data_IF_463518620548
#
_entry.id   IF_463518620548
#
_cell.length_a   1.000
_cell.length_b   1.000
_cell.length_c   1.000
_cell.angle_alpha   90.00
_cell.angle_beta   90.00
_cell.angle_gamma   90.00
#
_symmetry.space_group_name_H-M   'P 1'
#
loop_
_entity.id
_entity.type
_entity.pdbx_description
1 polymer ?
#
# COMPACT_ATOMS: atom_id res chain seq x y z
N UNK A 1 -24.76 52.11 75.41
CA UNK A 1 -24.04 51.91 76.57
C UNK A 1 -24.10 51.41 77.54
N UNK A 2 -23.82 50.23 78.39
CA UNK A 2 -23.72 49.47 79.52
C UNK A 2 -24.75 48.36 79.22
N UNK A 3 -24.82 47.44 79.48
CA UNK A 3 -24.04 46.70 80.21
C UNK A 3 -24.66 45.67 81.25
N UNK A 4 -24.28 44.44 81.23
CA UNK A 4 -24.82 42.95 82.31
C UNK A 4 -26.07 43.55 83.32
N UNK A 5 -26.73 42.28 83.84
CA UNK A 5 -26.11 41.26 84.55
C UNK A 5 -27.45 41.09 85.04
N UNK A 6 -27.38 39.75 85.13
CA UNK A 6 -28.26 38.51 86.17
C UNK A 6 -29.29 38.56 86.95
N UNK A 7 -30.45 37.46 86.11
CA UNK A 7 -30.73 35.89 87.54
C UNK A 7 -31.83 36.63 87.85
N UNK A 8 -32.94 35.99 87.58
CA UNK A 8 -33.77 34.64 88.39
C UNK A 8 -35.18 34.50 88.23
N UNK A 9 -35.32 32.58 88.11
CA UNK A 9 -35.83 31.64 89.00
C UNK A 9 -37.82 31.93 88.83
N UNK A 10 -38.04 30.87 88.34
CA UNK A 10 -39.26 30.17 88.63
C UNK A 10 -40.04 29.29 88.13
N UNK A 11 -39.91 27.98 87.74
CA UNK A 11 -40.75 26.79 88.32
C UNK A 11 -42.06 26.48 87.52
N UNK A 12 -42.62 25.28 87.29
CA UNK A 12 -43.67 24.66 87.65
C UNK A 12 -43.82 23.78 86.28
N UNK A 13 -43.34 22.41 86.39
CA UNK A 13 -44.16 20.86 86.42
C UNK A 13 -45.28 20.96 84.87
N UNK A 14 -45.48 20.07 84.37
CA UNK A 14 -45.16 18.61 84.56
C UNK A 14 -45.82 17.68 83.24
N UNK A 15 -45.18 16.84 82.68
CA UNK A 15 -45.70 15.52 82.13
C UNK A 15 -45.67 15.47 80.77
N UNK A 16 -45.02 14.33 80.14
CA UNK A 16 -44.96 13.31 78.88
C UNK A 16 -44.44 13.76 77.76
N UNK A 17 -43.69 13.21 77.55
CA UNK A 17 -43.03 12.18 76.78
C UNK A 17 -41.53 11.81 76.46
N UNK A 18 -41.37 9.95 76.79
CA UNK A 18 -40.17 9.77 76.95
C UNK A 18 -39.19 10.01 75.63
N UNK A 19 -37.67 10.22 75.37
CA UNK A 19 -36.92 10.26 74.56
C UNK A 19 -36.75 9.55 73.70
N UNK A 20 -36.39 9.44 72.55
CA UNK A 20 -35.18 8.82 71.11
C UNK A 20 -34.88 9.71 71.00
N UNK A 21 -33.25 10.04 70.89
CA UNK A 21 -32.60 11.07 70.32
C UNK A 21 -32.11 10.69 68.68
N UNK A 22 -32.12 11.80 68.21
CA UNK A 22 -31.48 11.66 66.51
C UNK A 22 -30.37 11.20 66.09
N UNK A 23 -30.04 9.77 66.18
CA UNK A 23 -28.89 9.56 65.48
C UNK A 23 -28.86 9.78 64.06
N UNK A 24 -28.16 11.27 64.06
CA UNK A 24 -27.92 11.55 62.30
C UNK A 24 -26.84 9.99 61.90
N UNK A 25 -27.31 9.52 61.28
CA UNK A 25 -26.63 8.46 60.30
C UNK A 25 -25.83 9.21 58.53
N UNK A 26 -24.73 9.56 58.84
CA UNK A 26 -23.86 10.00 57.19
C UNK A 26 -24.29 8.65 56.87
N UNK A 27 -25.34 8.80 55.93
CA UNK A 27 -25.50 8.12 54.12
C UNK A 27 -23.81 8.47 53.58
N UNK A 28 -23.22 7.20 53.75
CA UNK A 28 -22.02 7.47 52.81
C UNK A 28 -22.48 7.15 51.46
N UNK A 29 -22.75 8.06 50.66
CA UNK A 29 -22.70 7.92 49.21
C UNK A 29 -21.15 7.55 48.84
N UNK A 30 -21.22 5.97 48.68
CA UNK A 30 -20.45 5.57 47.37
C UNK A 30 -20.05 5.94 46.86
N UNK A 31 -19.64 7.64 45.96
CA UNK A 31 -19.84 7.69 44.50
C UNK A 31 -19.00 6.13 44.14
N UNK A 32 -19.34 5.55 43.62
CA UNK A 32 -19.00 3.90 42.74
C UNK A 32 -17.85 5.65 41.88
N UNK A 33 -16.72 5.27 42.00
CA UNK A 33 -15.55 5.78 40.99
C UNK A 33 -15.96 5.34 39.55
N UNK A 34 -16.78 5.79 38.66
CA UNK A 34 -16.81 5.59 37.23
C UNK A 34 -15.75 5.00 36.67
N UNK A 35 -15.71 3.64 36.68
CA UNK A 35 -14.50 3.02 36.00
C UNK A 35 -14.48 3.67 34.71
N UNK A 36 -13.53 4.61 34.67
CA UNK A 36 -12.90 5.38 33.99
C UNK A 36 -11.45 4.72 32.91
N UNK A 37 -12.26 3.77 32.34
CA UNK A 37 -11.42 3.04 31.39
C UNK A 37 -10.55 3.94 30.10
N UNK A 38 -9.01 3.80 30.56
CA UNK A 38 -8.50 4.89 29.81
C UNK A 38 -7.09 3.96 29.90
N UNK A 39 -6.49 4.49 28.34
CA UNK A 39 -5.87 4.30 27.76
C UNK A 39 -4.86 5.54 27.35
N UNK A 40 -3.91 5.98 27.68
CA UNK A 40 -2.75 7.15 27.10
C UNK A 40 -1.83 6.89 26.71
N UNK A 41 -1.25 7.20 25.46
CA UNK A 41 0.10 7.10 24.78
C UNK A 41 0.52 8.77 24.46
N UNK A 42 1.67 8.94 25.40
CA UNK A 42 2.45 9.99 25.11
C UNK A 42 4.12 9.75 24.55
N UNK A 43 3.55 10.23 23.21
CA UNK A 43 4.40 9.76 22.20
C UNK A 43 5.71 10.82 22.56
N UNK A 44 5.68 11.56 22.92
CA UNK A 44 6.55 12.64 23.14
C UNK A 44 7.54 12.29 24.20
N UNK A 45 7.05 12.30 25.24
CA UNK A 45 7.89 11.23 26.53
C UNK A 45 8.20 9.75 26.21
N UNK A 46 7.69 9.32 25.57
CA UNK A 46 7.87 8.16 25.05
C UNK A 46 6.95 7.19 26.66
N UNK A 47 6.28 7.67 27.18
CA UNK A 47 5.63 6.80 27.98
C UNK A 47 3.68 6.32 27.91
N UNK A 48 3.70 5.60 28.66
CA UNK A 48 2.21 5.01 28.68
C UNK A 48 1.29 4.48 29.70
N UNK A 49 0.65 5.03 30.24
CA UNK A 49 -0.61 4.97 31.16
C UNK A 49 -1.59 4.03 30.71
N UNK A 50 -2.14 3.19 31.28
CA UNK A 50 -3.27 2.21 31.51
C UNK A 50 -4.30 2.23 32.91
N UNK A 51 -5.43 2.44 32.41
CA UNK A 51 -6.16 1.73 33.68
C UNK A 51 -7.43 0.96 32.63
N UNK A 52 -7.07 -0.19 32.24
CA UNK A 52 -8.09 -0.53 31.47
C UNK A 52 -9.09 -1.96 32.12
N UNK A 53 -9.94 -2.41 32.48
CA UNK A 53 -11.20 -3.51 32.69
C UNK A 53 -11.54 -3.84 31.65
N UNK A 54 -11.46 -5.02 31.45
CA UNK A 54 -12.49 -5.89 30.03
C UNK A 54 -12.38 -5.42 29.04
N UNK A 55 -11.58 -4.30 28.22
CA UNK A 55 -11.60 -3.86 26.68
C UNK A 55 -11.56 -5.41 26.18
N UNK A 56 -12.26 -5.42 24.94
CA UNK A 56 -11.87 -6.34 24.03
C UNK A 56 -10.14 -5.86 23.63
N UNK A 57 -9.50 -7.07 22.92
CA UNK A 57 -8.45 -6.90 22.71
C UNK A 57 -8.59 -6.11 21.29
N UNK A 58 -9.28 -6.04 20.44
CA UNK A 58 -9.55 -5.14 19.36
C UNK A 58 -9.50 -3.54 19.91
N UNK A 59 -10.30 -3.36 20.89
CA UNK A 59 -10.72 -2.17 21.32
C UNK A 59 -9.08 -1.46 21.87
N UNK A 60 -8.27 -2.17 22.66
CA UNK A 60 -6.96 -1.93 22.89
C UNK A 60 -6.34 -1.27 21.78
N UNK A 61 -6.19 -2.68 20.87
CA UNK A 61 -5.38 -2.51 19.22
C UNK A 61 -6.20 -1.18 18.69
N UNK A 62 -7.21 -1.11 18.73
CA UNK A 62 -7.63 0.62 17.77
C UNK A 62 -7.14 1.74 18.78
N UNK A 63 -7.12 1.51 20.01
CA UNK A 63 -6.87 2.76 20.50
C UNK A 63 -5.25 3.23 20.36
N UNK A 64 -4.58 1.75 20.66
CA UNK A 64 -3.24 1.85 20.01
C UNK A 64 -2.72 2.60 19.25
N UNK A 65 -3.50 2.13 18.15
CA UNK A 65 -3.36 2.33 16.38
C UNK A 65 -3.96 4.09 16.37
N UNK A 66 -4.48 4.54 16.96
CA UNK A 66 -5.66 6.10 16.98
C UNK A 66 -4.40 6.93 17.80
N UNK A 67 -3.99 6.90 18.55
CA UNK A 67 -3.26 7.47 19.55
C UNK A 67 -1.29 7.46 19.05
N UNK A 68 -0.92 6.46 18.08
CA UNK A 68 0.40 6.30 18.46
C UNK A 68 0.81 6.58 16.45
N UNK A 69 -0.96 6.31 15.90
CA UNK A 69 -0.26 6.57 14.22
C UNK A 69 0.24 4.72 13.52
N UNK A 70 0.21 3.97 14.29
CA UNK A 70 1.03 2.49 13.98
C UNK A 70 -0.54 2.05 13.22
N UNK A 71 0.22 1.37 12.12
CA UNK A 71 -0.26 0.41 12.06
C UNK A 71 -0.39 -0.79 11.96
N UNK A 72 -1.48 -1.50 12.71
CA UNK A 72 -1.74 -2.35 13.54
C UNK A 72 -2.53 -4.21 12.76
N UNK A 73 -1.38 -5.01 13.11
CA UNK A 73 -2.02 -6.30 12.20
C UNK A 73 -2.10 -7.34 13.70
N UNK A 74 -3.10 -8.34 13.35
CA UNK A 74 -3.34 -9.51 14.35
C UNK A 74 -3.37 -10.83 13.54
N UNK A 75 -2.82 -11.30 14.09
CA UNK A 75 -3.48 -12.92 14.03
C UNK A 75 -5.13 -13.52 13.85
N UNK A 76 -5.59 -13.66 12.49
CA UNK A 76 -6.73 -13.80 12.50
C UNK A 76 -7.33 -14.98 13.76
N UNK A 77 -8.89 -14.73 14.43
CA UNK A 77 -9.06 -15.54 15.47
C UNK A 77 -8.77 -15.03 16.49
N UNK A 78 -7.49 -14.42 16.75
CA UNK A 78 -7.65 -13.42 18.13
C UNK A 78 -8.45 -13.06 18.71
N UNK A 79 -9.26 -13.25 19.69
CA UNK A 79 -9.76 -12.29 20.86
C UNK A 79 -9.65 -12.54 22.26
N UNK A 80 -10.11 -11.84 23.12
CA UNK A 80 -9.65 -11.49 24.33
C UNK A 80 -10.41 -10.47 25.08
N UNK A 81 -9.86 -10.44 26.43
CA UNK A 81 -10.66 -9.63 27.55
C UNK A 81 -8.62 -8.68 27.85
N UNK A 82 -8.86 -7.19 27.94
CA UNK A 82 -7.80 -6.71 28.43
C UNK A 82 -8.39 -6.24 29.83
N UNK A 83 -7.30 -6.66 30.72
CA UNK A 83 -7.47 -5.76 32.03
C UNK A 83 -6.33 -5.45 33.06
N UNK A 84 -6.29 -4.92 33.28
CA UNK A 84 -4.18 -4.20 33.29
C UNK A 84 -4.35 -2.85 33.93
N UNK A 85 -3.79 -2.32 34.70
CA UNK A 85 -3.56 -1.14 35.57
C UNK A 85 -1.61 -0.63 35.80
N UNK A 86 -1.56 0.62 35.49
CA UNK A 86 -0.16 0.82 35.27
C UNK A 86 0.02 2.15 34.96
N UNK A 87 0.99 2.57 35.48
CA UNK A 87 1.91 4.21 34.85
C UNK A 87 3.06 4.40 34.49
N UNK A 88 2.94 5.60 33.44
CA UNK A 88 4.49 5.85 32.73
C UNK A 88 5.45 4.73 32.51
N UNK A 89 4.93 3.80 32.16
CA UNK A 89 5.63 2.58 31.38
C UNK A 89 6.25 2.76 30.14
N UNK A 90 7.57 2.42 29.82
CA UNK A 90 7.79 2.88 28.10
C UNK A 90 7.43 1.67 27.48
N UNK A 91 6.79 2.32 26.46
CA UNK A 91 5.88 1.46 25.37
C UNK A 91 6.08 -0.14 25.22
N UNK A 92 7.40 -0.52 24.98
CA UNK A 92 7.70 -2.25 24.93
C UNK A 92 7.05 -2.80 26.66
N UNK A 93 7.23 -2.59 27.50
CA UNK A 93 6.71 -2.67 28.95
C UNK A 93 5.13 -2.81 28.96
N UNK A 94 4.78 -1.45 28.38
CA UNK A 94 3.31 -1.28 28.15
C UNK A 94 2.85 -2.14 27.71
N UNK A 95 3.09 -2.84 26.35
CA UNK A 95 2.56 -3.88 25.19
C UNK A 95 2.75 -4.71 25.95
N UNK A 96 3.94 -5.67 26.34
CA UNK A 96 3.81 -6.52 27.38
C UNK A 96 2.83 -6.98 28.58
N UNK A 97 2.57 -5.43 28.83
CA UNK A 97 1.29 -5.79 30.08
C UNK A 97 -0.14 -5.94 29.39
N UNK A 98 -0.18 -4.91 28.44
CA UNK A 98 -1.58 -4.97 27.49
C UNK A 98 -1.97 -6.00 27.23
N UNK A 99 -0.87 -7.32 26.15
CA UNK A 99 -0.67 -7.97 25.57
C UNK A 99 -0.94 -9.50 26.10
N UNK A 100 -0.37 -9.37 27.01
CA UNK A 100 -0.20 -10.70 27.96
C UNK A 100 0.93 -11.76 27.64
N UNK A 101 -0.83 -12.69 27.42
CA UNK A 101 -0.20 -13.75 26.58
C UNK A 101 -0.18 -13.87 25.57
N UNK A 102 0.10 -12.99 24.23
CA UNK A 102 0.13 -12.36 22.61
C UNK A 102 1.30 -12.30 23.03
N UNK A 103 2.22 -12.58 21.78
CA UNK A 103 3.74 -12.14 21.37
C UNK A 103 3.30 -10.88 20.58
N UNK A 104 4.18 -9.92 20.61
CA UNK A 104 4.07 -8.90 19.31
C UNK A 104 5.94 -8.15 19.14
N UNK A 105 5.76 -7.71 18.06
CA UNK A 105 6.41 -7.94 17.40
C UNK A 105 6.70 -5.74 16.92
N UNK A 106 7.38 -5.13 17.18
CA UNK A 106 6.79 -3.34 16.64
C UNK A 106 8.24 -3.10 15.85
N UNK A 107 7.64 -3.05 14.58
CA UNK A 107 8.98 -2.76 13.60
C UNK A 107 8.74 -1.47 12.95
N UNK A 108 10.00 -0.40 12.91
CA UNK A 108 9.97 1.01 12.51
C UNK A 108 10.20 0.61 11.12
N UNK A 109 9.38 1.47 10.37
CA UNK A 109 9.72 1.31 8.62
C UNK A 109 10.01 2.93 8.48
N UNK A 110 11.18 2.34 7.70
CA UNK A 110 11.97 2.90 7.17
C UNK A 110 10.95 4.49 6.50
N UNK A 111 10.36 4.47 5.66
CA UNK A 111 8.85 5.23 4.96
C UNK A 111 7.53 5.23 4.80
N UNK A 112 7.08 5.21 6.58
CA UNK A 112 5.55 5.19 7.07
C UNK A 112 5.58 5.16 8.45
N UNK A 113 4.32 4.51 8.48
CA UNK A 113 3.92 4.64 10.25
C UNK A 113 4.30 3.33 10.68
N UNK A 114 4.99 2.77 12.12
CA UNK A 114 5.58 1.54 12.30
C UNK A 114 4.22 0.90 12.26
N UNK A 115 4.97 -0.79 12.29
CA UNK A 115 4.05 -1.41 12.21
C UNK A 115 4.00 -2.28 13.60
N UNK A 116 2.59 -2.46 13.90
CA UNK A 116 2.90 -3.63 15.31
C UNK A 116 1.80 -4.71 14.50
N UNK A 117 2.73 -6.00 14.75
CA UNK A 117 2.37 -7.13 14.82
C UNK A 117 1.76 -8.10 16.18
N UNK A 118 0.53 -8.74 16.20
CA UNK A 118 0.71 -9.41 16.94
C UNK A 118 -0.05 -10.89 17.02
N UNK A 119 0.55 -11.88 18.15
CA UNK A 119 0.26 -12.83 17.08
C UNK A 119 0.53 -14.20 18.13
N UNK A 120 -0.46 -15.38 18.41
CA UNK A 120 0.29 -16.05 19.41
C UNK A 120 1.02 -17.00 18.57
N UNK A 121 0.99 -17.32 17.72
CA UNK A 121 1.51 -18.78 16.76
C UNK A 121 3.33 -17.81 16.39
N UNK A 122 2.80 -17.32 15.21
CA UNK A 122 4.24 -16.97 14.38
C UNK A 122 3.98 -15.26 13.84
N UNK A 123 5.04 -14.50 14.01
CA UNK A 123 4.65 -12.81 12.99
C UNK A 123 4.18 -13.06 11.81
N UNK A 124 4.17 -13.69 11.17
CA UNK A 124 3.69 -14.24 9.78
C UNK A 124 2.43 -14.19 9.69
N UNK A 125 1.39 -15.20 10.90
CA UNK A 125 0.37 -15.25 11.12
C UNK A 125 -0.61 -13.74 11.26
N UNK A 126 0.05 -12.94 11.63
CA UNK A 126 -0.35 -11.33 11.89
C UNK A 126 -0.76 -10.86 11.12
N UNK A 127 -1.98 -11.19 9.81
CA UNK A 127 -2.47 -10.96 9.01
C UNK A 127 -3.53 -9.82 8.57
N UNK A 128 -4.49 -9.66 9.61
CA UNK A 128 -5.59 -8.73 9.69
C UNK A 128 -5.22 -7.53 10.20
N UNK A 129 -5.55 -6.39 9.21
CA UNK A 129 -5.29 -5.41 9.95
C UNK A 129 -6.49 -4.51 10.91
N UNK A 130 -6.08 -3.95 12.00
CA UNK A 130 -6.45 -3.74 12.86
C UNK A 130 -7.24 -2.20 12.61
N UNK A 131 -8.61 -2.11 11.91
CA UNK A 131 -8.93 -0.44 11.33
C UNK A 131 -9.98 0.03 12.05
N UNK A 132 -10.11 1.47 12.67
CA UNK A 132 -10.87 2.14 13.83
C UNK A 132 -12.18 1.85 13.06
N UNK A 133 -13.15 1.74 14.33
CA UNK A 133 -14.58 1.60 13.95
C UNK A 133 -15.11 2.71 13.41
N UNK A 134 -15.54 2.69 11.89
CA UNK A 134 -16.15 3.48 10.78
C UNK A 134 -15.10 3.98 10.03
N UNK A 135 -13.76 3.52 10.09
CA UNK A 135 -12.67 4.00 9.12
C UNK A 135 -12.62 2.50 7.96
N UNK A 136 -12.86 2.70 6.77
CA UNK A 136 -12.38 1.91 6.35
C UNK A 136 -10.75 1.26 5.65
N UNK A 137 -10.29 0.71 6.07
CA UNK A 137 -8.77 -0.07 5.89
C UNK A 137 -8.15 0.86 4.65
N UNK A 138 -7.33 1.63 5.40
CA UNK A 138 -6.43 2.39 4.10
C UNK A 138 -6.48 1.73 2.84
N UNK A 139 -6.83 1.51 1.73
CA UNK A 139 -6.26 1.00 0.61
C UNK A 139 -7.43 -0.03 0.17
N UNK A 140 -8.49 -0.13 0.28
CA UNK A 140 -9.54 -0.44 0.00
C UNK A 140 -10.11 0.03 -1.29
N UNK A 141 -10.56 -0.76 -1.86
CA UNK A 141 -11.11 -0.12 -3.65
C UNK A 141 -11.77 0.80 -3.24
N UNK A 142 -13.00 0.71 -2.23
CA UNK A 142 -14.33 2.09 -1.86
C UNK A 142 -13.47 3.49 -1.30
N UNK A 143 -12.27 3.04 -1.09
CA UNK A 143 -11.64 4.50 -0.27
C UNK A 143 -10.45 5.04 -1.33
N UNK A 144 -10.07 4.23 -2.56
CA UNK A 144 -9.29 4.71 -3.41
C UNK A 144 -10.19 5.12 -4.48
N UNK A 145 -10.65 4.90 -5.03
CA UNK A 145 -12.04 4.99 -5.94
C UNK A 145 -11.85 6.56 -6.23
N UNK A 146 -11.69 7.03 -7.30
CA UNK A 146 -11.68 8.33 -7.96
C UNK A 146 -13.44 9.05 -7.98
N UNK A 147 -13.85 9.48 -6.97
CA UNK A 147 -15.59 9.62 -6.92
C UNK A 147 -16.62 10.26 -7.73
N UNK A 148 -15.51 11.31 -8.40
CA UNK A 148 -16.11 12.37 -9.57
C UNK A 148 -15.34 12.02 -10.81
N UNK A 149 -15.14 10.63 -11.13
CA UNK A 149 -14.91 10.14 -12.48
C UNK A 149 -15.37 8.93 -12.62
N UNK A 150 -15.52 8.99 -13.91
CA UNK A 150 -15.77 7.47 -14.79
C UNK A 150 -15.28 7.30 -15.95
N UNK A 151 -14.19 5.69 -16.26
CA UNK A 151 -14.01 5.51 -17.52
C UNK A 151 -14.89 5.04 -18.40
N UNK A 152 -15.21 5.54 -19.52
CA UNK A 152 -15.97 5.53 -20.63
C UNK A 152 -15.70 4.41 -21.68
N UNK A 153 -16.30 3.91 -22.30
CA UNK A 153 -15.93 3.05 -23.51
C UNK A 153 -17.34 3.28 -24.38
N UNK A 154 -16.88 4.06 -25.35
CA UNK A 154 -17.73 4.53 -26.42
C UNK A 154 -17.65 3.44 -27.62
N UNK A 155 -18.71 3.45 -29.16
CA UNK A 155 -18.41 2.64 -29.90
C UNK A 155 -17.64 3.49 -30.73
N UNK A 156 -16.58 3.13 -32.07
CA UNK A 156 -16.41 3.58 -32.95
C UNK A 156 -17.11 4.66 -33.36
N UNK A 157 -16.22 6.06 -33.77
CA UNK A 157 -17.19 7.16 -34.26
C UNK A 157 -18.10 7.60 -33.43
N UNK A 158 -18.19 7.23 -32.23
CA UNK A 158 -19.21 8.23 -31.68
C UNK A 158 -18.39 9.39 -30.98
N UNK A 159 -19.12 10.90 -30.72
CA UNK A 159 -18.46 12.05 -30.27
C UNK A 159 -18.79 12.19 -28.62
N UNK A 160 -17.45 11.41 -28.29
CA UNK A 160 -17.39 11.62 -26.35
C UNK A 160 -17.36 13.08 -26.25
N UNK A 161 -17.03 14.11 -26.89
CA UNK A 161 -17.38 15.78 -26.54
C UNK A 161 -18.19 16.03 -26.69
N UNK A 162 -19.17 15.63 -27.12
CA UNK A 162 -20.78 16.05 -27.23
C UNK A 162 -21.43 15.41 -25.86
N UNK A 163 -20.93 13.81 -25.66
CA UNK A 163 -21.82 13.50 -24.42
C UNK A 163 -21.50 14.03 -23.42
N UNK A 164 -19.45 13.96 -22.75
CA UNK A 164 -19.41 14.91 -22.08
C UNK A 164 -20.00 16.23 -21.32
N UNK A 165 -19.85 17.35 -22.96
CA UNK A 165 -21.04 18.48 -22.73
C UNK A 165 -22.26 17.92 -21.81
N UNK A 166 -22.83 17.50 -22.43
CA UNK A 166 -24.05 17.07 -22.23
C UNK A 166 -24.55 16.88 -20.63
N UNK A 167 -23.51 15.87 -20.43
CA UNK A 167 -23.49 15.07 -18.81
C UNK A 167 -22.96 16.08 -18.07
N UNK A 168 -22.28 17.39 -18.64
CA UNK A 168 -21.58 18.67 -17.43
C UNK A 168 -20.16 17.76 -16.83
N UNK A 169 -19.57 16.89 -18.00
CA UNK A 169 -18.06 16.11 -17.98
C UNK A 169 -17.29 16.77 -18.31
N UNK A 170 -16.41 17.12 -18.10
CA UNK A 170 -14.89 17.13 -18.95
C UNK A 170 -14.31 15.58 -19.34
N UNK A 171 -13.73 15.89 -20.31
CA UNK A 171 -12.65 14.53 -20.97
C UNK A 171 -11.01 15.08 -20.34
N UNK A 172 -10.84 14.24 -19.57
CA UNK A 172 -9.07 14.27 -18.88
C UNK A 172 -8.67 13.51 -19.37
N UNK A 173 -8.48 12.41 -20.43
CA UNK A 173 -8.09 11.09 -20.44
C UNK A 173 -8.45 10.71 -21.78
N UNK A 174 -7.60 10.08 -22.50
CA UNK A 174 -8.09 9.64 -23.82
C UNK A 174 -7.04 8.36 -23.77
N UNK A 175 -7.81 7.61 -24.91
CA UNK A 175 -7.06 6.39 -25.16
C UNK A 175 -7.80 5.80 -26.51
N UNK A 176 -7.69 6.26 -27.32
CA UNK A 176 -8.50 6.46 -28.81
C UNK A 176 -8.48 5.11 -29.33
N UNK A 177 -7.53 4.57 -29.31
CA UNK A 177 -7.32 3.19 -30.04
C UNK A 177 -8.36 2.37 -29.17
N UNK A 178 -8.88 2.54 -27.93
CA UNK A 178 -9.56 1.34 -27.48
C UNK A 178 -11.00 2.27 -27.38
N UNK A 179 -11.01 3.22 -27.81
CA UNK A 179 -12.46 4.10 -27.62
C UNK A 179 -12.84 4.21 -26.25
N UNK A 180 -11.68 4.90 -25.33
CA UNK A 180 -12.14 4.21 -23.93
C UNK A 180 -11.19 6.06 -23.51
N UNK A 181 -12.32 6.46 -22.41
CA UNK A 181 -12.41 8.23 -21.78
C UNK A 181 -12.18 8.39 -20.19
N UNK A 182 -11.60 8.99 -20.03
CA UNK A 182 -11.94 9.84 -18.54
C UNK A 182 -12.64 10.95 -18.41
N UNK A 183 -13.82 10.60 -18.19
CA UNK A 183 -14.57 11.55 -17.91
C UNK A 183 -14.75 11.90 -16.38
N UNK A 184 -14.63 13.67 -16.03
CA UNK A 184 -14.03 14.31 -14.84
C UNK A 184 -15.71 14.92 -14.16
N UNK A 185 -16.02 14.68 -13.59
CA UNK A 185 -17.33 15.59 -13.21
C UNK A 185 -16.82 16.59 -11.51
N UNK A 186 -17.49 17.66 -12.19
CA UNK A 186 -17.61 18.82 -10.77
C UNK A 186 -17.65 18.20 -9.45
N UNK A 187 -18.18 17.09 -9.36
CA UNK A 187 -18.38 16.54 -7.55
C UNK A 187 -18.78 15.30 -8.01
N UNK A 188 -18.64 14.49 -6.99
CA UNK A 188 -18.58 12.47 -6.38
C UNK A 188 -20.69 12.68 -6.83
N UNK A 189 -21.33 13.25 -6.96
CA UNK A 189 -22.63 13.44 -6.94
C UNK A 189 -23.12 13.65 -7.96
N UNK A 190 -22.39 14.52 -9.28
CA UNK A 190 -22.87 15.06 -10.38
C UNK A 190 -22.12 13.07 -11.05
N UNK A 191 -21.18 13.66 -10.93
CA UNK A 191 -20.74 12.03 -11.40
C UNK A 191 -21.60 11.07 -10.81
N UNK A 192 -22.41 10.41 -9.91
CA UNK A 192 -23.38 9.21 -9.75
C UNK A 192 -24.42 9.85 -10.45
N UNK A 193 -25.10 11.29 -10.30
CA UNK A 193 -25.97 11.54 -11.17
C UNK A 193 -25.87 11.15 -12.66
N UNK A 194 -25.00 11.42 -13.39
CA UNK A 194 -24.87 11.25 -14.40
C UNK A 194 -24.99 9.55 -14.99
N UNK A 195 -24.70 8.80 -13.91
CA UNK A 195 -24.23 7.56 -14.03
C UNK A 195 -24.94 6.52 -14.88
N UNK A 196 -26.53 6.85 -14.83
CA UNK A 196 -27.54 6.31 -15.29
C UNK A 196 -27.84 6.54 -16.69
N UNK A 197 -27.39 7.84 -17.19
CA UNK A 197 -27.55 8.68 -18.42
C UNK A 197 -26.65 7.79 -19.20
N UNK A 198 -25.11 7.74 -18.40
CA UNK A 198 -23.98 6.57 -19.07
C UNK A 198 -24.65 5.29 -19.57
N UNK A 199 -24.87 4.74 -18.70
CA UNK A 199 -25.47 3.52 -19.38
C UNK A 199 -26.43 3.37 -19.90
N UNK A 200 -27.34 4.18 -20.16
CA UNK A 200 -28.36 3.95 -21.14
C UNK A 200 -28.11 5.43 -22.59
N UNK A 201 -27.02 5.51 -22.76
CA UNK A 201 -26.71 6.29 -23.97
C UNK A 201 -26.13 5.11 -25.18
N UNK A 202 -26.83 5.51 -26.22
CA UNK A 202 -26.44 4.35 -26.96
C UNK A 202 -25.44 4.29 -27.57
N UNK A 203 -24.27 5.04 -27.72
CA UNK A 203 -23.12 5.29 -28.01
C UNK A 203 -22.28 4.79 -26.62
N UNK A 204 -22.43 4.68 -25.49
CA UNK A 204 -21.56 3.92 -24.76
C UNK A 204 -21.53 2.64 -24.63
N UNK A 205 -20.68 1.81 -24.53
CA UNK A 205 -20.30 0.50 -24.15
C UNK A 205 -20.57 -0.33 -23.16
N UNK A 206 -19.41 0.55 -22.17
CA UNK A 206 -19.22 0.44 -20.83
C UNK A 206 -19.09 1.70 -20.11
N UNK A 207 -19.00 1.69 -19.00
CA UNK A 207 -18.81 2.65 -17.96
C UNK A 207 -18.62 2.02 -16.52
N UNK A 208 -16.93 2.52 -15.94
CA UNK A 208 -16.10 1.51 -15.22
C UNK A 208 -15.85 2.63 -13.98
N UNK A 209 -15.72 2.48 -12.86
CA UNK A 209 -15.02 3.56 -12.05
C UNK A 209 -13.53 3.34 -12.02
N UNK A 210 -13.13 4.64 -11.55
CA UNK A 210 -12.04 4.83 -11.96
C UNK A 210 -10.86 4.97 -10.44
N UNK A 211 -9.92 4.29 -10.17
CA UNK A 211 -9.44 4.17 -8.92
C UNK A 211 -8.14 4.53 -8.93
N UNK A 212 -7.66 5.39 -8.16
CA UNK A 212 -6.63 6.01 -7.80
C UNK A 212 -5.14 5.09 -7.18
N UNK A 213 -4.45 4.48 -7.91
CA UNK A 213 -3.05 3.36 -6.94
C UNK A 213 -2.08 4.33 -6.67
N UNK A 214 -1.72 4.33 -5.36
CA UNK A 214 -0.48 5.13 -4.84
C UNK A 214 0.73 4.62 -5.21
N UNK A 215 1.29 6.11 -5.30
CA UNK A 215 2.96 6.10 -5.35
C UNK A 215 3.80 5.49 -4.61
N UNK A 216 4.44 4.32 -5.09
CA UNK A 216 5.00 3.50 -4.13
C UNK A 216 5.82 4.07 -3.13
N UNK A 217 6.20 3.39 -2.29
CA UNK A 217 7.35 3.78 -1.08
C UNK A 217 8.70 4.55 -1.18
N UNK A 218 9.51 5.07 -0.51
CA UNK A 218 10.58 5.90 -1.17
C UNK A 218 11.49 5.06 -0.23
N UNK A 219 12.62 5.28 -1.13
CA UNK A 219 14.20 4.84 -0.77
C UNK A 219 14.89 5.02 0.54
N UNK A 220 15.51 3.66 1.03
CA UNK A 220 16.58 4.55 2.28
C UNK A 220 17.79 4.87 1.68
N UNK A 221 18.50 6.00 2.19
CA UNK A 221 19.69 5.98 2.36
C UNK A 221 20.60 5.10 3.05
N UNK A 222 21.56 4.43 2.29
CA UNK A 222 22.78 3.77 3.10
C UNK A 222 23.91 4.82 3.40
N UNK A 223 24.42 4.73 4.64
CA UNK A 223 26.39 5.16 4.89
C UNK A 223 27.34 4.41 4.22
N UNK A 224 27.13 3.45 3.75
CA UNK A 224 28.02 2.43 3.00
C UNK A 224 27.33 1.47 2.32
N UNK A 225 28.35 0.37 1.63
CA UNK A 225 27.74 -0.82 1.14
C UNK A 225 29.08 -1.43 0.64
N UNK A 226 29.30 -2.34 0.75
CA UNK A 226 30.50 -3.27 -0.36
C UNK A 226 29.73 -3.67 -1.79
N UNK A 227 28.43 -3.56 -1.85
CA UNK A 227 27.60 -3.86 -3.59
C UNK A 227 27.72 -3.24 -4.37
N UNK A 228 28.80 -3.16 -5.23
CA UNK A 228 28.75 -2.30 -6.55
C UNK A 228 27.50 -1.96 -7.77
N UNK A 229 28.29 -2.04 -8.45
CA UNK A 229 27.03 -1.20 -9.82
C UNK A 229 27.06 -2.83 -10.51
N UNK A 230 26.06 -3.21 -10.96
CA UNK A 230 25.97 -3.78 -11.92
C UNK A 230 26.97 -3.77 -12.96
N UNK A 231 27.87 -5.01 -13.46
CA UNK A 231 29.07 -4.74 -14.39
C UNK A 231 28.22 -5.28 -15.91
N UNK A 232 27.71 -4.58 -16.45
CA UNK A 232 26.76 -4.87 -17.81
C UNK A 232 27.27 -3.94 -18.76
N UNK A 233 27.05 -4.28 -19.97
CA UNK A 233 27.50 -3.36 -21.06
C UNK A 233 26.57 -3.37 -22.21
N UNK A 234 25.49 -2.63 -22.66
CA UNK A 234 24.26 -2.56 -23.20
C UNK A 234 25.55 -2.73 -25.19
N UNK A 235 24.42 -3.92 -25.74
CA UNK A 235 24.90 -3.92 -27.10
C UNK A 235 24.32 -3.76 -28.11
N UNK A 236 24.51 -3.20 -29.34
CA UNK A 236 23.56 -3.26 -30.43
C UNK A 236 22.22 -4.70 -30.56
N UNK A 237 20.80 -3.93 -31.15
CA UNK A 237 20.45 -4.98 -30.87
C UNK A 237 20.38 -5.89 -32.09
N UNK A 238 20.08 -7.46 -32.37
CA UNK A 238 20.05 -8.29 -33.78
C UNK A 238 19.19 -7.55 -35.04
N UNK A 239 19.14 -8.01 -35.92
CA UNK A 239 17.74 -7.77 -36.71
C UNK A 239 16.47 -7.99 -36.22
N UNK A 240 16.19 -8.90 -35.05
CA UNK A 240 15.24 -9.11 -34.30
C UNK A 240 14.67 -8.07 -33.34
N UNK A 241 15.27 -7.20 -32.97
CA UNK A 241 15.50 -6.32 -32.07
C UNK A 241 16.29 -6.46 -30.75
N UNK A 242 15.87 -5.50 -29.56
CA UNK A 242 16.53 -5.93 -28.26
C UNK A 242 15.37 -6.49 -27.55
N UNK A 243 15.37 -7.44 -26.23
CA UNK A 243 14.17 -8.01 -25.49
C UNK A 243 14.23 -6.09 -24.98
N UNK A 244 12.69 -6.29 -24.86
CA UNK A 244 12.48 -4.29 -24.03
C UNK A 244 11.53 -4.89 -23.06
N UNK A 245 11.81 -4.34 -21.78
CA UNK A 245 11.43 -4.39 -20.51
C UNK A 245 10.89 -2.90 -20.29
N UNK A 246 9.59 -3.01 -20.27
CA UNK A 246 8.89 -1.77 -19.89
C UNK A 246 8.81 -1.57 -18.31
N UNK A 247 8.79 -0.51 -17.86
CA UNK A 247 8.98 -0.05 -16.51
C UNK A 247 7.72 1.21 -15.92
N UNK A 248 6.68 0.32 -16.09
CA UNK A 248 5.60 1.16 -15.46
C UNK A 248 5.31 1.87 -14.07
N UNK A 249 6.25 3.00 -14.14
CA UNK A 249 6.62 3.14 -12.73
C UNK A 249 6.15 4.94 -12.61
N UNK A 250 7.17 5.02 -11.31
CA UNK A 250 7.21 6.89 -11.37
C UNK A 250 8.34 7.32 -12.47
N UNK A 251 8.94 8.20 -12.58
CA UNK A 251 9.71 8.92 -14.19
C UNK A 251 11.66 7.76 -13.55
N UNK A 252 11.90 7.72 -14.76
CA UNK A 252 13.61 7.18 -14.19
C UNK A 252 14.52 8.14 -14.25
N UNK A 253 15.20 8.74 -13.74
CA UNK A 253 16.90 9.13 -13.68
C UNK A 253 17.71 9.03 -14.30
N UNK A 254 18.73 10.09 -15.06
CA UNK A 254 19.34 9.16 -15.78
C UNK A 254 20.26 8.34 -15.05
N UNK A 255 20.58 7.25 -15.70
CA UNK A 255 21.71 6.27 -14.89
C UNK A 255 23.42 6.50 -15.52
N UNK A 256 24.04 6.45 -14.56
CA UNK A 256 25.22 6.82 -15.48
C UNK A 256 26.32 5.95 -15.84
N UNK A 257 27.53 6.08 -16.69
CA UNK A 257 28.00 5.24 -17.81
C UNK A 257 26.99 4.59 -18.63
N UNK A 258 27.39 3.47 -19.01
CA UNK A 258 27.03 2.41 -19.06
C UNK A 258 25.86 1.61 -19.00
N UNK A 259 25.10 1.71 -17.76
CA UNK A 259 23.84 1.71 -17.74
C UNK A 259 22.75 2.87 -18.13
N UNK A 260 22.99 4.09 -19.08
CA UNK A 260 22.24 5.02 -19.08
C UNK A 260 22.04 4.38 -20.50
N UNK A 261 22.79 3.45 -21.29
CA UNK A 261 22.83 2.95 -22.88
C UNK A 261 21.36 2.12 -22.76
N UNK A 262 21.16 1.37 -21.51
CA UNK A 262 19.92 0.72 -21.78
C UNK A 262 18.57 1.55 -21.55
N UNK A 263 18.36 2.45 -21.73
CA UNK A 263 17.54 3.47 -21.13
C UNK A 263 16.87 3.65 -22.54
N UNK A 264 15.78 3.42 -22.52
CA UNK A 264 15.08 4.18 -24.00
C UNK A 264 14.57 5.51 -23.69
N UNK A 265 13.88 6.06 -24.93
CA UNK A 265 13.63 7.55 -24.51
C UNK A 265 12.28 7.18 -24.05
N UNK A 266 11.92 7.79 -22.41
CA UNK A 266 10.17 7.71 -21.76
C UNK A 266 9.40 8.20 -22.43
N UNK A 267 8.69 6.94 -22.43
CA UNK A 267 6.83 7.38 -22.25
C UNK A 267 6.43 8.24 -21.32
N UNK A 268 5.58 9.34 -20.91
CA UNK A 268 4.77 9.81 -20.15
C UNK A 268 3.46 10.20 -20.66
N UNK A 269 2.47 9.19 -19.32
CA UNK A 269 1.36 9.01 -19.37
C UNK A 269 0.51 10.15 -18.74
N UNK A 270 0.83 11.06 -17.85
CA UNK A 270 0.52 12.00 -17.04
C UNK A 270 1.56 13.41 -17.45
N UNK A 271 1.15 14.46 -17.42
CA UNK A 271 2.45 15.85 -17.53
C UNK A 271 2.98 16.08 -16.05
N UNK A 272 4.15 16.57 -16.67
CA UNK A 272 4.40 17.28 -14.84
C UNK A 272 5.87 15.79 -15.24
N UNK A 273 6.28 16.29 -13.67
CA UNK A 273 7.56 15.18 -13.81
C UNK A 273 9.38 16.14 -13.25
N UNK A 274 8.89 17.03 -11.94
CA UNK A 274 9.57 17.71 -11.24
C UNK A 274 10.18 16.16 -10.47
N UNK A 275 11.53 16.04 -10.82
CA UNK A 275 12.44 14.99 -10.41
C UNK A 275 13.01 14.79 -9.23
N UNK A 276 12.75 14.36 -8.11
CA UNK A 276 13.76 15.00 -7.17
C UNK A 276 15.23 14.62 -7.45
N UNK A 277 16.12 15.92 -7.39
CA UNK A 277 17.37 15.69 -7.15
C UNK A 277 18.45 15.11 -6.43
N UNK A 278 18.19 14.44 -5.46
CA UNK A 278 18.92 14.27 -4.34
C UNK A 278 18.74 12.85 -4.25
N UNK A 279 17.41 12.02 -4.32
CA UNK A 279 17.00 11.03 -3.66
C UNK A 279 16.36 10.05 -5.33
N UNK A 280 17.39 8.62 -5.36
CA UNK A 280 16.41 8.27 -6.77
C UNK A 280 14.84 7.97 -6.55
N UNK A 281 14.32 8.28 -7.40
CA UNK A 281 13.18 7.64 -7.95
C UNK A 281 12.56 6.54 -7.37
N UNK A 282 11.60 5.95 -7.50
CA UNK A 282 10.82 4.69 -7.23
C UNK A 282 11.37 3.71 -8.87
N UNK A 283 10.75 3.89 -9.49
CA UNK A 283 11.69 4.17 -10.91
C UNK A 283 12.98 3.72 -11.11
N UNK A 284 13.62 4.74 -11.09
CA UNK A 284 15.21 4.40 -10.98
C UNK A 284 15.52 2.94 -10.01
N UNK A 285 15.13 3.05 -8.77
CA UNK A 285 15.74 2.16 -8.12
C UNK A 285 15.14 0.98 -8.57
N UNK A 286 13.56 0.54 -9.04
CA UNK A 286 13.61 -0.41 -10.15
C UNK A 286 14.57 -0.76 -10.95
N UNK A 287 14.04 0.28 -11.80
CA UNK A 287 15.03 0.12 -13.58
C UNK A 287 16.52 -0.52 -13.43
N UNK A 288 17.41 -0.37 -12.33
CA UNK A 288 18.64 -0.71 -11.51
C UNK A 288 18.38 -1.82 -10.91
N UNK A 289 17.35 -2.32 -10.09
CA UNK A 289 17.35 -3.95 -10.01
C UNK A 289 17.05 -4.48 -10.93
N UNK A 290 16.25 -4.08 -12.06
CA UNK A 290 16.28 -4.79 -13.24
C UNK A 290 17.62 -5.52 -13.89
N UNK A 291 18.20 -4.63 -14.39
CA UNK A 291 19.17 -4.81 -14.41
C UNK A 291 20.04 -6.03 -13.72
N UNK A 292 20.05 -5.55 -12.59
CA UNK A 292 20.76 -6.80 -11.48
C UNK A 292 20.33 -8.02 -11.71
N UNK A 293 18.88 -8.31 -12.23
CA UNK A 293 18.88 -9.28 -12.83
C UNK A 293 18.82 -9.67 -13.70
N UNK A 294 18.99 -9.13 -14.95
CA UNK A 294 19.45 -9.18 -15.82
C UNK A 294 20.92 -9.97 -16.27
N UNK A 295 22.24 -9.32 -15.50
CA UNK A 295 23.06 -9.23 -14.76
C UNK A 295 23.06 -11.01 -14.61
N UNK A 296 22.60 -11.11 -13.66
CA UNK A 296 22.48 -12.56 -13.26
C UNK A 296 21.99 -14.03 -13.98
N UNK A 297 21.95 -13.29 -15.01
CA UNK A 297 21.45 -15.10 -16.16
C UNK A 297 22.22 -14.35 -17.24
N UNK A 298 22.51 -13.59 -17.96
CA UNK A 298 22.66 -12.86 -18.85
C UNK A 298 24.03 -12.27 -19.02
N UNK A 299 24.71 -12.83 -18.00
CA UNK A 299 26.35 -12.17 -18.09
C UNK A 299 26.85 -10.59 -18.32
N UNK A 300 27.78 -10.00 -18.95
CA UNK A 300 28.16 -8.76 -19.13
C UNK A 300 27.81 -7.98 -20.10
N UNK A 301 27.61 -8.41 -21.11
CA UNK A 301 27.46 -8.04 -22.69
C UNK A 301 25.93 -8.65 -22.97
N UNK A 302 24.57 -7.22 -22.89
CA UNK A 302 23.38 -7.58 -23.09
C UNK A 302 22.76 -6.57 -24.11
N UNK A 303 21.53 -7.26 -24.70
CA UNK A 303 20.61 -6.70 -25.97
C UNK A 303 19.48 -6.52 -24.84
N UNK A 304 19.58 -6.20 -24.04
CA UNK A 304 18.05 -5.64 -22.80
C UNK A 304 17.93 -4.52 -23.27
N UNK A 305 16.72 -3.60 -23.37
CA UNK A 305 16.46 -2.18 -23.56
C UNK A 305 15.53 -2.00 -22.19
N UNK A 306 15.50 -1.08 -21.51
CA UNK A 306 14.82 -0.75 -20.47
C UNK A 306 14.07 0.55 -21.22
N UNK A 307 12.70 0.68 -21.57
CA UNK A 307 11.64 2.00 -21.21
C UNK A 307 10.96 2.55 -20.37
N UNK A 308 11.34 3.16 -19.79
CA UNK A 308 10.62 3.34 -18.94
C UNK A 308 9.13 4.56 -19.48
N UNK A 309 8.39 4.21 -18.36
CA UNK A 309 6.94 4.89 -18.83
C UNK A 309 6.27 5.39 -17.13
N UNK A 310 6.34 6.54 -17.54
CA UNK A 310 5.94 7.53 -16.21
C UNK A 310 4.00 7.49 -15.99
N UNK A 311 4.00 6.98 -15.36
CA UNK A 311 2.40 6.86 -14.35
C UNK A 311 1.84 8.00 -13.77
N UNK A 312 3.17 8.63 -13.26
CA UNK A 312 2.48 9.17 -11.86
C UNK A 312 2.95 10.29 -11.95
N UNK A 313 3.57 10.93 -12.74
CA UNK A 313 4.34 12.21 -13.41
C UNK A 313 4.69 12.56 -11.39
N UNK A 314 4.26 13.78 -11.01
CA UNK A 314 4.46 14.96 -9.67
C UNK A 314 2.93 14.35 -9.08
N UNK A 315 2.27 13.46 -9.39
CA UNK A 315 0.61 13.50 -8.89
C UNK A 315 1.08 12.33 -7.17
N UNK A 316 0.62 12.34 -6.33
CA UNK A 316 0.86 11.65 -5.23
C UNK A 316 0.38 9.87 -5.72
N UNK A 317 -0.55 9.94 -6.43
CA UNK A 317 -0.91 8.91 -6.74
C UNK A 317 -0.93 9.00 -9.00
N UNK A 318 -1.47 7.61 -9.22
CA UNK A 318 -2.02 7.43 -10.54
C UNK A 318 -2.81 6.65 -10.59
N UNK A 319 -3.76 6.36 -11.96
CA UNK A 319 -5.24 5.98 -11.95
C UNK A 319 -5.22 4.94 -12.73
N UNK A 320 -5.89 3.53 -12.47
CA UNK A 320 -6.47 2.92 -12.91
C UNK A 320 -6.58 2.71 -14.78
N UNK A 321 -7.05 3.95 -15.28
CA UNK A 321 -7.04 4.44 -16.22
C UNK A 321 -5.50 5.44 -17.30
N UNK A 322 -4.78 5.88 -15.92
CA UNK A 322 -3.15 6.20 -16.79
C UNK A 322 -2.07 4.63 -16.91
N UNK A 323 -2.39 3.85 -15.49
CA UNK A 323 -2.01 2.69 -15.73
C UNK A 323 -2.42 1.81 -17.32
N UNK A 324 -3.34 1.64 -17.58
CA UNK A 324 -4.13 1.31 -19.00
C UNK A 324 -2.78 2.01 -20.31
N UNK A 325 -3.59 3.61 -19.70
CA UNK A 325 -3.04 3.95 -21.21
C UNK A 325 -1.47 3.74 -21.28
N UNK A 326 -0.64 3.67 -19.78
CA UNK A 326 0.69 3.43 -19.91
C UNK A 326 1.09 1.97 -20.47
N UNK A 327 0.47 0.86 -20.33
CA UNK A 327 0.02 -0.49 -20.48
C UNK A 327 0.23 -0.57 -22.20
N UNK A 328 -1.03 0.11 -23.10
CA UNK A 328 -1.10 0.30 -24.07
C UNK A 328 -0.18 0.58 -24.78
N UNK A 329 0.73 1.99 -24.25
CA UNK A 329 1.87 2.82 -24.95
C UNK A 329 2.85 1.91 -25.00
N UNK A 330 3.33 1.07 -24.00
CA UNK A 330 4.64 0.59 -23.72
C UNK A 330 4.50 -1.02 -24.87
N UNK A 331 3.49 -1.45 -24.92
CA UNK A 331 3.39 -2.36 -25.96
C UNK A 331 2.82 -1.85 -27.32
N UNK A 332 2.16 -1.10 -27.67
CA UNK A 332 2.16 -0.76 -28.76
C UNK A 332 3.03 0.54 -29.54
N UNK A 333 3.36 1.56 -28.80
CA UNK A 333 4.33 2.47 -29.34
C UNK A 333 6.02 1.97 -29.12
N UNK A 334 5.70 1.15 -28.24
CA UNK A 334 7.47 1.00 -26.97
C UNK A 334 8.10 -0.18 -27.50
N UNK A 335 7.57 -1.19 -28.05
CA UNK A 335 7.21 -2.79 -28.50
C UNK A 335 7.96 -3.74 -27.09
N UNK A 336 7.06 -3.29 -25.89
CA UNK A 336 7.60 -3.91 -24.71
C UNK A 336 7.41 -5.98 -24.96
N UNK A 337 7.94 -6.42 -24.53
CA UNK A 337 8.18 -7.95 -24.56
C UNK A 337 7.79 -8.01 -22.85
N UNK A 338 8.44 -7.64 -22.05
CA UNK A 338 8.02 -7.85 -20.50
C UNK A 338 7.63 -6.03 -19.94
N UNK A 339 6.12 -6.61 -19.35
CA UNK A 339 5.87 -5.13 -18.47
C UNK A 339 6.39 -5.41 -17.01
N UNK A 340 6.97 -4.55 -16.08
CA UNK A 340 7.33 -4.49 -14.77
C UNK A 340 6.16 -3.52 -14.09
N UNK A 341 5.23 -3.88 -13.27
CA UNK A 341 4.13 -3.41 -12.72
C UNK A 341 4.84 -3.38 -11.29
N UNK A 342 5.52 -2.35 -11.16
CA UNK A 342 6.02 -2.16 -9.43
C UNK A 342 5.24 -1.27 -8.15
N UNK A 343 3.69 -1.58 -9.13
CA UNK A 343 2.99 -0.70 -8.29
C UNK A 343 1.14 -2.05 -8.28
N UNK A 344 0.51 -1.61 -7.31
CA UNK A 344 -0.69 -2.16 -7.26
C UNK A 344 -1.68 -1.40 -6.11
N UNK A 345 -2.89 -1.91 -6.52
CA UNK A 345 -4.12 -1.36 -5.25
C UNK A 345 -4.86 -2.61 -5.01
N UNK A 346 -5.85 -2.69 -3.87
CA UNK A 346 -7.03 -3.97 -3.91
C UNK A 346 -7.87 -3.20 -4.65
N UNK A 347 -8.08 -2.02 -5.94
CA UNK A 347 -9.08 -2.03 -6.87
C UNK A 347 -8.77 -3.05 -7.59
N UNK A 348 -9.83 -4.20 -8.19
CA UNK A 348 -10.13 -4.50 -9.27
C UNK A 348 -10.44 -3.36 -10.33
N UNK A 349 -10.33 -3.38 -11.41
CA UNK A 349 -10.63 -2.65 -12.71
C UNK A 349 -10.83 -3.43 -14.09
N UNK A 350 -12.17 -3.56 -14.62
CA UNK A 350 -12.42 -4.75 -15.43
C UNK A 350 -11.97 -4.23 -16.71
N UNK A 351 -11.51 -2.67 -17.21
CA UNK A 351 -10.93 -1.89 -18.47
C UNK A 351 -9.59 -2.64 -18.06
N UNK A 352 -8.84 -2.01 -17.18
CA UNK A 352 -7.52 -2.89 -16.90
C UNK A 352 -7.53 -4.36 -17.06
N UNK A 353 -7.81 -5.24 -16.35
CA UNK A 353 -8.68 -6.32 -16.51
C UNK A 353 -7.91 -6.94 -18.43
N UNK A 354 -9.14 -6.34 -18.92
CA UNK A 354 -9.87 -6.96 -20.42
C UNK A 354 -8.24 -6.30 -20.66
N UNK A 355 -6.91 -5.07 -20.94
CA UNK A 355 -6.47 -4.81 -21.23
C UNK A 355 -4.99 -5.67 -20.91
N UNK A 356 -5.09 -6.35 -20.05
CA UNK A 356 -3.75 -6.89 -19.50
C UNK A 356 -4.11 -8.13 -20.09
N UNK A 357 -5.17 -9.14 -20.13
CA UNK A 357 -5.59 -10.22 -20.95
C UNK A 357 -5.09 -10.58 -22.93
N UNK A 358 -5.56 -9.16 -23.30
CA UNK A 358 -4.95 -9.21 -24.00
C UNK A 358 -3.67 -8.65 -24.66
N UNK A 359 -2.76 -8.17 -23.70
CA UNK A 359 -1.35 -7.84 -24.06
C UNK A 359 -0.76 -9.15 -23.62
N UNK A 360 -1.14 -9.72 -22.56
CA UNK A 360 -1.01 -10.83 -21.98
C UNK A 360 -0.36 -12.45 -23.25
N UNK A 361 -1.93 -12.51 -24.14
CA UNK A 361 -2.09 -13.39 -25.15
C UNK A 361 -1.32 -13.13 -26.45
N UNK A 362 -1.07 -11.87 -26.94
CA UNK A 362 -0.42 -11.18 -27.76
C UNK A 362 1.50 -11.73 -27.48
N UNK A 363 1.38 -12.28 -26.22
CA UNK A 363 2.75 -12.71 -26.19
C UNK A 363 4.06 -11.79 -25.11
N UNK A 364 2.98 -10.69 -24.44
CA UNK A 364 3.55 -9.85 -23.74
C UNK A 364 4.08 -10.39 -22.42
N UNK A 365 4.60 -10.75 -21.33
CA UNK A 365 4.83 -11.48 -19.91
C UNK A 365 4.61 -9.92 -18.92
N UNK A 366 3.76 -10.02 -18.45
CA UNK A 366 3.21 -9.55 -17.01
C UNK A 366 3.49 -9.43 -15.85
N UNK A 367 4.93 -8.98 -14.92
CA UNK A 367 4.67 -9.55 -13.74
C UNK A 367 4.52 -8.13 -13.04
N UNK A 368 4.10 -8.37 -11.44
CA UNK A 368 3.66 -7.05 -10.78
C UNK A 368 3.95 -7.45 -9.38
N UNK A 369 3.78 -6.23 -8.50
CA UNK A 369 4.13 -6.67 -7.24
C UNK A 369 2.88 -6.69 -6.67
N UNK A 370 3.18 -7.87 -5.57
CA UNK A 370 1.93 -8.51 -5.12
C UNK A 370 1.58 -7.83 -3.47
N UNK A 371 2.37 -6.44 -3.19
CA UNK A 371 1.79 -5.78 -2.27
C UNK A 371 2.88 -5.49 -0.80
N UNK A 372 3.17 -4.39 0.01
CA UNK A 372 4.33 -4.27 1.36
C UNK A 372 3.48 -4.11 2.66
N UNK A 373 2.01 -5.21 2.37
CA UNK A 373 1.20 -5.36 3.84
C UNK A 373 1.07 -6.95 3.80
N UNK A 374 1.48 -7.03 5.31
CA UNK A 374 1.58 -8.47 5.47
C UNK A 374 0.08 -9.45 5.31
N UNK A 375 -0.96 -8.95 4.55
CA UNK A 375 -2.63 -9.13 4.46
C UNK A 375 -2.22 -10.49 3.37
N UNK A 376 -3.14 -10.93 3.49
CA UNK A 376 -3.87 -11.81 2.46
C UNK A 376 -5.05 -11.37 1.27
N UNK A 377 -5.56 -9.64 1.50
CA UNK A 377 -6.27 -9.33 0.48
C UNK A 377 -5.20 -9.41 -1.19
N UNK A 378 -6.18 -10.01 -2.55
CA UNK A 378 -5.65 -9.57 -3.46
C UNK A 378 -5.23 -8.21 -3.61
N UNK A 379 -4.23 -7.87 -4.63
CA UNK A 379 -3.65 -6.48 -5.23
C UNK A 379 -4.02 -6.91 -6.59
N UNK A 380 -4.36 -5.74 -7.11
CA UNK A 380 -3.92 -5.90 -8.96
C UNK A 380 -3.37 -4.67 -8.45
N UNK A 381 -2.51 -4.78 -9.97
CA UNK A 381 -3.01 -6.04 -11.21
C UNK A 381 -1.98 -7.39 -11.00
N UNK A 382 -1.80 -7.31 -9.72
CA UNK A 382 -0.87 -9.22 -9.70
C UNK A 382 -1.97 -9.89 -9.48
N UNK A 383 -3.11 -9.56 -9.20
CA UNK A 383 -3.83 -10.69 -8.58
C UNK A 383 -4.42 -11.09 -10.01
N UNK A 384 -4.64 -10.56 -11.29
CA UNK A 384 -5.15 -11.11 -12.74
C UNK A 384 -4.31 -12.58 -12.56
N UNK A 385 -5.02 -13.46 -13.18
CA UNK A 385 -4.51 -14.94 -13.78
C UNK A 385 -3.36 -14.91 -14.89
N UNK A 386 -3.69 -13.97 -15.71
CA UNK A 386 -2.38 -13.63 -16.58
C UNK A 386 -1.21 -12.88 -16.31
N UNK A 387 -1.20 -12.05 -15.10
CA UNK A 387 -0.25 -11.68 -14.70
C UNK A 387 0.75 -12.76 -13.39
N UNK A 388 1.83 -12.64 -13.71
CA UNK A 388 2.82 -13.56 -13.02
C UNK A 388 3.17 -12.26 -11.48
N UNK A 389 2.22 -12.95 -10.36
CA UNK A 389 2.47 -11.94 -9.32
C UNK A 389 3.77 -12.05 -8.31
N UNK A 390 4.57 -11.32 -7.43
CA UNK A 390 5.59 -11.74 -7.54
C UNK A 390 5.79 -10.97 -5.99
N UNK A 391 5.58 -11.70 -4.44
CA UNK A 391 6.36 -11.40 -3.28
C UNK A 391 7.65 -11.49 -3.30
N UNK A 392 7.88 -10.52 -2.36
CA UNK A 392 9.29 -10.33 -1.49
C UNK A 392 9.40 -11.34 -0.47
N UNK A 393 10.88 -12.28 -0.63
CA UNK A 393 11.27 -12.85 0.36
C UNK A 393 12.60 -12.87 0.32
N UNK A 394 12.64 -13.45 1.72
CA UNK A 394 14.84 -13.25 2.24
C UNK A 394 15.31 -14.51 1.69
N UNK A 395 16.94 -14.17 1.65
CA UNK A 395 17.55 -14.99 1.25
C UNK A 395 17.38 -16.84 1.74
N UNK A 396 16.53 -16.66 2.43
CA UNK A 396 16.30 -18.06 2.77
C UNK A 396 14.86 -18.46 2.24
N UNK A 397 14.34 -17.99 1.20
CA UNK A 397 13.42 -18.14 0.39
C UNK A 397 12.18 -18.17 1.07
N UNK A 398 12.27 -17.29 2.20
CA UNK A 398 10.57 -16.89 3.20
C UNK A 398 10.14 -16.20 2.77
N UNK A 399 8.81 -15.64 3.03
CA UNK A 399 7.86 -14.09 2.82
C UNK A 399 8.78 -13.14 3.47
N UNK A 400 8.67 -12.43 3.23
CA UNK A 400 9.23 -11.11 3.80
C UNK A 400 8.27 -10.79 5.11
N UNK A 401 8.24 -10.25 5.87
CA UNK A 401 7.52 -10.36 6.68
C UNK A 401 6.38 -9.36 6.75
N UNK A 402 6.77 -8.09 5.64
CA UNK A 402 5.47 -6.82 4.99
C UNK A 402 5.14 -7.57 4.04
N UNK A 403 5.40 -8.53 3.50
CA UNK A 403 4.72 -8.93 2.34
C UNK A 403 3.46 -9.85 2.16
N UNK A 404 2.99 -8.95 0.89
CA UNK A 404 1.61 -9.74 0.73
C UNK A 404 1.54 -11.04 0.60
N UNK A 405 0.75 -11.84 0.59
CA UNK A 405 0.77 -13.46 0.34
C UNK A 405 -0.82 -13.91 -0.08
N UNK A 406 -1.07 -15.23 -0.62
CA UNK A 406 -2.25 -15.96 -0.48
C UNK A 406 -2.21 -16.75 -1.97
N UNK A 407 -2.93 -17.27 -2.28
CA UNK A 407 -3.15 -17.96 -3.79
C UNK A 407 -2.97 -17.09 -4.64
N UNK A 408 -3.18 -16.22 -4.61
CA UNK A 408 -2.71 -15.17 -6.19
C UNK A 408 -1.25 -14.92 -6.12
N UNK A 409 -0.29 -15.09 -5.50
CA UNK A 409 0.80 -15.09 -5.49
C UNK A 409 1.53 -16.12 -6.62
N UNK A 410 2.24 -16.22 -7.60
CA UNK A 410 3.13 -17.03 -8.51
C UNK A 410 4.69 -17.31 -7.79
N UNK A 411 5.49 -16.11 -7.43
CA UNK A 411 6.80 -16.36 -6.87
C UNK A 411 7.48 -15.51 -5.64
N UNK A 412 8.22 -15.61 -5.36
CA UNK A 412 8.48 -15.19 -4.43
C UNK A 412 10.23 -14.91 -4.61
N UNK A 413 10.47 -13.47 -5.23
CA UNK A 413 11.81 -12.97 -5.75
C UNK A 413 12.56 -12.82 -4.34
N UNK A 414 13.71 -12.04 -4.35
CA UNK A 414 14.96 -11.28 -3.10
C UNK A 414 13.42 -9.78 -3.28
N UNK A 415 13.68 -9.60 -2.08
CA UNK A 415 12.45 -8.43 -2.10
C UNK A 415 13.60 -7.15 -1.62
N UNK A 416 14.99 -6.92 -1.53
CA UNK A 416 15.83 -6.03 -0.88
C UNK A 416 16.42 -5.84 -2.53
N UNK A 417 16.90 -4.44 -2.66
CA UNK A 417 18.07 -4.56 -3.45
C UNK A 417 19.20 -3.00 -3.32
N UNK A 418 20.49 -2.97 -3.57
CA UNK A 418 21.31 -2.07 -3.37
C UNK A 418 20.91 -1.35 -4.73
N UNK A 419 20.72 0.16 -5.00
CA UNK A 419 20.81 1.01 -5.93
C UNK A 419 21.80 2.44 -5.49
N UNK A 420 22.07 3.14 -6.42
CA UNK A 420 22.70 4.38 -6.82
C UNK A 420 22.25 5.24 -7.43
N UNK A 421 22.62 6.65 -6.74
CA UNK A 421 22.31 7.80 -7.07
C UNK A 421 23.41 8.71 -6.92
N UNK A 422 23.96 9.67 -7.83
CA UNK A 422 24.64 10.56 -7.62
C UNK A 422 25.97 10.08 -6.73
N UNK A 423 26.47 8.29 -7.00
CA UNK A 423 26.97 8.14 -6.48
C UNK A 423 26.75 7.65 -4.72
N UNK A 424 26.00 7.77 -4.54
CA UNK A 424 25.52 7.40 -3.07
C UNK A 424 24.50 5.95 -3.25
N UNK A 425 24.74 5.34 -2.05
CA UNK A 425 24.07 4.04 -2.14
C UNK A 425 22.96 4.61 -1.30
N UNK A 426 21.63 3.69 -1.59
CA UNK A 426 20.80 3.53 -1.09
C UNK A 426 19.81 2.24 -1.44
N UNK A 427 19.40 2.14 -0.21
CA UNK A 427 18.37 0.46 -0.16
C UNK A 427 16.84 0.56 -0.79
N UNK A 428 16.37 0.04 -1.19
CA UNK A 428 15.17 -0.13 -1.67
C UNK A 428 14.48 -1.59 -1.15
N UNK A 429 13.04 -1.79 -0.48
CA UNK A 429 13.03 -3.08 0.39
C UNK A 429 11.21 -2.85 -0.30
N UNK A 430 11.03 -4.12 -0.88
CA UNK A 430 9.59 -4.35 -1.56
C UNK A 430 9.40 -5.47 -2.29
N UNK A 431 8.55 -5.95 -2.03
CA UNK A 431 7.64 -6.39 -3.70
C UNK A 431 7.81 -5.94 -4.69
N UNK A 432 8.06 -4.45 -4.97
CA UNK A 432 8.76 -3.75 -5.99
C UNK A 432 9.74 -4.06 -6.22
N UNK A 433 10.70 -4.15 -5.08
CA UNK A 433 12.53 -4.58 -5.68
C UNK A 433 12.26 -5.90 -6.50
N UNK A 434 11.48 -6.92 -5.50
CA UNK A 434 11.29 -8.36 -6.22
C UNK A 434 11.08 -8.48 -7.74
N UNK A 435 9.89 -7.86 -7.37
CA UNK A 435 8.94 -7.40 -9.24
C UNK A 435 10.09 -7.08 -10.22
N UNK A 436 11.08 -6.16 -9.98
CA UNK A 436 11.91 -5.30 -11.03
C UNK A 436 13.05 -6.58 -10.98
N UNK A 437 13.41 -7.64 -10.00
CA UNK A 437 14.56 -8.39 -10.02
C UNK A 437 14.10 -9.35 -11.00
N UNK A 438 12.84 -9.95 -10.52
CA UNK A 438 12.00 -11.12 -11.04
C UNK A 438 12.07 -11.03 -12.94
N UNK A 439 11.53 -9.29 -13.12
CA UNK A 439 11.81 -8.88 -14.70
C UNK A 439 13.00 -8.74 -15.36
N UNK A 440 14.14 -8.48 -14.40
CA UNK A 440 15.43 -9.00 -14.69
C UNK A 440 16.21 -10.35 -15.19
N UNK A 441 15.51 -11.04 -14.25
CA UNK A 441 15.34 -12.53 -14.69
C UNK A 441 15.00 -13.35 -15.90
N UNK A 442 13.75 -12.75 -16.26
CA UNK A 442 12.65 -12.77 -17.13
C UNK A 442 13.67 -12.41 -18.68
N UNK A 443 14.13 -11.25 -18.40
CA UNK A 443 14.74 -10.35 -19.31
C UNK A 443 15.82 -11.37 -20.21
N UNK A 444 16.57 -11.82 -19.19
CA UNK A 444 17.89 -12.29 -19.47
C UNK A 444 17.81 -13.86 -19.78
N UNK A 445 16.48 -14.36 -19.50
CA UNK A 445 15.79 -15.92 -20.46
C UNK A 445 15.36 -15.24 -22.05
N UNK A 446 14.50 -14.17 -21.68
CA UNK A 446 14.24 -13.95 -22.84
C UNK A 446 15.46 -13.98 -24.13
N UNK A 447 16.29 -13.48 -23.72
CA UNK A 447 17.57 -13.30 -24.27
C UNK A 447 18.18 -14.33 -24.95
N UNK A 448 18.21 -15.17 -23.89
CA UNK A 448 19.25 -16.60 -24.23
C UNK A 448 18.54 -17.68 -24.67
N UNK A 449 17.00 -17.66 -24.19
CA UNK A 449 16.40 -18.99 -24.63
C UNK A 449 14.77 -18.79 -25.92
N UNK A 450 14.80 -17.30 -25.81
CA UNK A 450 13.87 -16.42 -26.85
C UNK A 450 12.65 -16.00 -26.01
N UNK A 451 11.78 -15.47 -26.66
CA UNK A 451 10.55 -14.58 -26.50
C UNK A 451 9.59 -15.58 -25.74
N UNK A 452 9.58 -16.61 -25.90
CA UNK A 452 8.44 -17.22 -25.34
C UNK A 452 7.96 -16.99 -23.96
N UNK A 453 6.59 -16.20 -23.82
CA UNK A 453 6.61 -15.53 -22.32
C UNK A 453 6.20 -17.30 -21.75
N UNK A 454 5.52 -18.33 -22.12
CA UNK A 454 5.01 -19.27 -21.24
C UNK A 454 6.44 -20.12 -20.79
N UNK A 455 7.63 -20.50 -21.76
CA UNK A 455 9.15 -20.63 -21.14
C UNK A 455 9.57 -20.12 -20.04
N UNK A 456 9.19 -18.75 -20.34
CA UNK A 456 9.99 -17.48 -19.40
C UNK A 456 9.37 -18.43 -18.19
N UNK A 457 8.36 -17.80 -17.82
CA UNK A 457 6.69 -18.13 -16.81
C UNK A 457 7.30 -19.63 -16.15
N UNK A 458 7.74 -20.67 -16.99
CA UNK A 458 8.46 -22.32 -16.10
C UNK A 458 9.72 -22.08 -15.59
N UNK A 459 10.03 -21.53 -16.71
CA UNK A 459 11.84 -21.21 -16.38
C UNK A 459 12.19 -20.48 -14.47
N UNK A 460 11.54 -18.99 -14.68
CA UNK A 460 10.92 -18.19 -13.52
C UNK A 460 10.81 -19.16 -12.57
N UNK A 461 10.27 -19.85 -12.47
CA UNK A 461 9.31 -20.79 -11.31
C UNK A 461 10.51 -22.09 -10.87
N UNK A 462 11.15 -22.40 -11.62
CA UNK A 462 12.69 -22.96 -11.36
C UNK A 462 13.43 -22.23 -10.63
N UNK A 463 14.07 -21.35 -10.88
CA UNK A 463 15.03 -20.53 -10.40
C UNK A 463 14.60 -19.54 -9.34
N UNK A 464 13.36 -18.92 -8.84
CA UNK A 464 12.58 -18.51 -7.94
C UNK A 464 11.84 -20.02 -7.10
N UNK A 465 11.31 -18.99 -6.03
CA UNK A 465 10.71 -19.72 -4.86
C UNK A 465 9.42 -20.10 -5.21
N UNK A 466 8.42 -20.68 -5.54
CA UNK A 466 7.20 -20.74 -5.20
C UNK A 466 6.78 -20.51 -4.09
N UNK A 467 5.56 -19.80 -3.52
CA UNK A 467 4.71 -20.18 -2.07
C UNK A 467 4.18 -21.81 -2.17
N UNK A 468 4.66 -22.00 -0.98
CA UNK A 468 4.09 -23.17 -0.49
C UNK A 468 2.43 -22.56 -0.16
N UNK A 469 1.34 -23.90 -0.78
CA UNK A 469 0.10 -23.46 -0.55
C UNK A 469 0.02 -23.91 1.26
#
# INVERSE_FOLDING_TARGET
MAGRTKRRIFRRLVAGCACLWLSLVPMVFRVGAAVTNRLAWDTQQNRVDADVQGWSLDTVLREIAAQTGWRVFVEPGLSGRVSTRFQGLPPGEALRRLLDRLNFALLPRSNGPPQLYVFRTSLQEATQPVTEAGRAPAGTAETNRLRNEWIVRVKPGSEIEALARALGAEVVGRLEELHAYRLRFASAEAAEAARQRLLEDPAVTDVEANYAIGRPGEVQGLLGTSVGWPRIRARPPDPGGPVVVALLDTAVQSLPGSLGEFVLAPIRVVPGGQVPADVPTHGTAMAQTVLRGVEMVSGADLKVRLLPVDVYGDQPATSTFDLAVGVYRAVHEGGAHILNLSLGSEADNRFLHALLQQVSASGVLVLAAAGNEPVTTPVFPAAYPEVMAVTAGDRTGRIAPYANRGDFVDLIAPGVSVVYHQGQPFLVSGTSAATAFASGLAAGLAETRGRNPDEIRSALRVILSTPKP
#
